data_IF_560866844215
#
_entry.id   IF_560866844215
#
_cell.length_a   1.000
_cell.length_b   1.000
_cell.length_c   1.000
_cell.angle_alpha   90.00
_cell.angle_beta   90.00
_cell.angle_gamma   90.00
#
_symmetry.space_group_name_H-M   'P 1'
#
loop_
_entity.id
_entity.type
_entity.pdbx_description
1 polymer ?
#
# COMPACT_ATOMS: atom_id res chain seq x y z
N UNK A 1 -35.43 10.61 57.55
CA UNK A 1 -34.22 11.50 58.39
C UNK A 1 -33.36 10.01 57.20
N UNK A 2 -31.72 11.45 56.67
CA UNK A 2 -31.24 10.47 56.18
C UNK A 2 -30.11 9.53 56.73
N UNK A 3 -29.27 8.93 55.80
CA UNK A 3 -28.51 7.74 56.28
C UNK A 3 -27.71 8.10 55.18
N UNK A 4 -26.27 8.28 55.28
CA UNK A 4 -25.27 8.42 54.97
C UNK A 4 -24.58 7.75 54.25
N UNK A 5 -24.22 8.12 52.47
CA UNK A 5 -23.45 7.45 51.96
C UNK A 5 -22.26 7.91 51.92
N UNK A 6 -21.37 6.62 53.13
CA UNK A 6 -19.60 6.90 53.26
C UNK A 6 -19.52 6.64 51.94
N UNK A 7 -18.80 7.78 51.38
CA UNK A 7 -17.81 8.06 50.22
C UNK A 7 -16.85 7.08 51.10
N UNK A 8 -15.81 6.02 49.99
CA UNK A 8 -15.11 5.52 50.17
C UNK A 8 -13.02 6.63 50.67
N UNK A 9 -12.52 6.19 51.49
CA UNK A 9 -11.75 8.09 51.35
C UNK A 9 -10.49 6.96 50.45
N UNK A 10 -10.61 5.84 50.20
CA UNK A 10 -9.37 5.65 48.59
C UNK A 10 -9.61 5.92 48.35
N UNK A 11 -11.06 5.75 47.36
CA UNK A 11 -11.25 6.23 46.24
C UNK A 11 -11.10 7.86 45.66
N UNK A 12 -11.62 8.49 46.78
CA UNK A 12 -10.94 9.99 46.88
C UNK A 12 -9.21 10.73 46.36
N UNK A 13 -8.68 9.76 47.46
CA UNK A 13 -7.24 9.88 47.31
C UNK A 13 -6.62 9.30 46.49
N UNK A 14 -7.32 8.16 45.56
CA UNK A 14 -6.82 7.90 44.07
C UNK A 14 -7.03 8.64 43.36
N UNK A 15 -8.65 9.16 43.36
CA UNK A 15 -8.72 10.15 42.48
C UNK A 15 -7.79 11.71 42.32
N UNK A 16 -7.06 11.64 43.48
CA UNK A 16 -6.66 13.19 43.65
C UNK A 16 -5.01 12.79 43.27
N UNK A 17 -4.60 11.61 44.08
CA UNK A 17 -3.47 11.02 43.16
C UNK A 17 -3.11 11.01 41.56
N UNK A 18 -4.11 10.44 40.94
CA UNK A 18 -4.50 10.73 39.15
C UNK A 18 -4.40 12.10 39.26
N UNK A 19 -5.18 13.08 39.56
CA UNK A 19 -5.46 14.09 39.04
C UNK A 19 -3.94 14.71 39.06
N UNK A 20 -3.29 14.87 40.19
CA UNK A 20 -1.82 15.32 40.95
C UNK A 20 -1.03 14.70 39.45
N UNK A 21 -1.14 13.72 39.57
CA UNK A 21 0.23 12.81 38.15
C UNK A 21 -0.43 13.43 37.35
N UNK A 22 -1.98 13.91 36.81
CA UNK A 22 -2.02 14.02 35.44
C UNK A 22 -1.46 15.44 35.13
N UNK A 23 -1.50 16.45 36.52
CA UNK A 23 -1.17 17.62 36.30
C UNK A 23 0.07 17.83 35.86
N UNK A 24 1.49 17.07 36.38
CA UNK A 24 2.34 17.37 36.39
C UNK A 24 3.11 17.10 35.00
N UNK A 25 2.26 15.94 33.91
CA UNK A 25 2.37 16.05 32.73
C UNK A 25 2.81 17.78 31.76
N UNK A 26 3.90 18.42 31.95
CA UNK A 26 3.94 19.51 31.23
C UNK A 26 4.56 19.04 29.76
N UNK A 27 3.94 18.71 28.79
CA UNK A 27 4.46 17.87 27.31
C UNK A 27 5.32 19.13 26.99
N UNK A 28 6.70 19.49 26.71
CA UNK A 28 7.34 19.94 25.38
C UNK A 28 6.75 19.48 24.20
N UNK A 29 5.81 20.97 24.00
CA UNK A 29 5.52 20.72 22.50
C UNK A 29 6.32 21.08 21.65
N UNK A 30 7.29 21.96 21.43
CA UNK A 30 8.71 21.85 21.12
C UNK A 30 9.51 20.37 20.83
N UNK A 31 9.64 19.81 21.61
CA UNK A 31 10.08 18.37 21.96
C UNK A 31 9.03 17.34 20.97
N UNK A 32 7.61 17.40 21.07
CA UNK A 32 7.00 16.69 20.35
C UNK A 32 6.82 17.22 18.81
N UNK A 33 6.73 18.26 18.69
CA UNK A 33 7.05 18.63 17.41
C UNK A 33 8.49 18.24 16.67
N UNK A 34 9.67 17.91 17.26
CA UNK A 34 10.34 17.90 16.60
C UNK A 34 10.85 16.17 16.37
N UNK A 35 9.93 15.79 17.78
CA UNK A 35 9.83 14.02 17.37
C UNK A 35 8.81 13.88 16.50
N UNK A 36 7.97 14.53 16.10
CA UNK A 36 6.68 14.68 15.46
C UNK A 36 7.43 14.72 13.59
N UNK A 37 8.55 15.27 13.49
CA UNK A 37 9.09 16.12 12.45
C UNK A 37 10.19 14.91 11.94
N UNK A 38 11.18 14.23 13.05
CA UNK A 38 12.13 13.37 13.10
C UNK A 38 10.87 11.63 12.68
N UNK A 39 10.33 11.74 13.04
CA UNK A 39 9.08 10.55 13.17
C UNK A 39 8.72 10.60 11.44
N UNK A 40 8.04 11.91 11.17
CA UNK A 40 7.52 11.93 10.06
C UNK A 40 9.22 12.14 8.88
N UNK A 41 9.98 12.53 9.14
CA UNK A 41 11.07 11.86 8.11
C UNK A 41 11.20 11.05 8.24
N UNK A 42 11.57 10.25 9.24
CA UNK A 42 11.64 8.68 9.13
C UNK A 42 10.62 7.76 8.51
N UNK A 43 9.53 8.09 8.58
CA UNK A 43 8.19 7.62 8.01
C UNK A 43 8.33 7.66 6.16
N UNK A 44 8.93 8.89 6.15
CA UNK A 44 8.79 9.34 4.79
C UNK A 44 9.84 8.74 3.76
N UNK A 45 11.14 8.41 4.56
CA UNK A 45 12.46 7.84 4.47
C UNK A 45 12.27 6.58 4.58
N UNK A 46 11.41 5.56 4.45
CA UNK A 46 10.67 4.08 5.29
C UNK A 46 9.87 3.86 4.23
N UNK A 47 9.05 5.18 3.60
CA UNK A 47 8.24 4.95 2.45
C UNK A 47 8.69 4.83 1.00
N UNK A 48 9.58 5.98 1.29
CA UNK A 48 10.63 5.99 0.13
C UNK A 48 11.78 5.08 0.27
N UNK A 49 12.24 4.24 1.06
CA UNK A 49 12.97 3.33 0.95
C UNK A 49 11.77 1.47 0.59
N UNK A 50 10.68 1.32 1.12
CA UNK A 50 9.87 0.46 0.95
C UNK A 50 9.07 0.66 -0.47
N UNK A 51 9.94 0.95 -1.48
CA UNK A 51 9.97 0.44 -3.00
C UNK A 51 10.13 -0.70 -2.87
N UNK A 52 10.19 -2.33 -2.55
CA UNK A 52 10.36 -2.98 -2.80
C UNK A 52 9.44 -4.11 -2.49
N UNK A 53 8.58 -4.19 -3.16
CA UNK A 53 7.94 -5.66 -3.24
C UNK A 53 6.49 -5.59 -2.93
N UNK A 54 5.39 -5.91 -2.99
CA UNK A 54 4.15 -5.84 -2.03
C UNK A 54 3.02 -5.19 -2.23
N UNK A 55 1.54 -5.34 -2.77
CA UNK A 55 0.46 -5.15 -2.37
C UNK A 55 0.10 -5.80 -1.25
N UNK A 56 0.33 -5.85 -0.16
CA UNK A 56 -0.47 -6.51 0.89
C UNK A 56 -1.59 -5.64 0.96
N UNK A 57 -2.65 -6.19 0.30
CA UNK A 57 -3.61 -5.85 0.44
C UNK A 57 -3.58 -5.55 2.13
N UNK A 58 -4.18 -3.96 3.00
CA UNK A 58 -4.30 -3.88 4.36
C UNK A 58 -5.43 -4.62 4.49
N UNK A 59 -5.73 -6.10 5.13
CA UNK A 59 -6.70 -6.12 6.32
C UNK A 59 -6.37 -5.77 7.39
N UNK A 60 -6.71 -5.20 7.99
CA UNK A 60 -6.47 -4.52 9.33
C UNK A 60 -6.87 -5.77 10.39
N UNK A 61 -6.29 -6.40 10.83
CA UNK A 61 -6.80 -7.35 11.80
C UNK A 61 -6.72 -6.89 12.90
N UNK A 62 -8.04 -6.83 13.41
CA UNK A 62 -8.75 -6.20 14.75
C UNK A 62 -8.70 -7.03 15.55
N UNK A 63 -7.73 -7.22 16.85
CA UNK A 63 -7.43 -7.06 18.09
C UNK A 63 -8.15 -6.66 18.52
N UNK A 64 -9.13 -6.76 19.33
CA UNK A 64 -9.57 -5.73 20.40
C UNK A 64 -8.84 -5.40 21.84
N UNK A 65 -9.34 -3.55 21.79
CA UNK A 65 -8.78 -3.36 23.03
C UNK A 65 -9.00 -1.62 23.23
N UNK A 66 -10.09 -1.74 23.97
CA UNK A 66 -10.97 -0.34 24.59
C UNK A 66 -10.58 0.27 25.30
N UNK A 67 -10.57 1.49 24.72
CA UNK A 67 -10.01 2.55 25.84
C UNK A 67 -10.80 3.71 25.13
N UNK A 68 -11.65 4.20 25.53
CA UNK A 68 -12.56 5.68 25.71
C UNK A 68 -12.16 6.64 26.19
N UNK A 69 -11.70 7.74 25.58
CA UNK A 69 -11.44 9.23 25.79
C UNK A 69 -12.46 9.64 25.44
N UNK A 70 -13.39 10.34 26.14
CA UNK A 70 -14.24 11.16 26.14
C UNK A 70 -13.10 12.56 26.31
N UNK A 71 -13.71 13.43 25.19
CA UNK A 71 -13.52 15.04 25.57
C UNK A 71 -14.24 16.40 26.40
N UNK A 72 -14.37 16.71 27.50
CA UNK A 72 -15.06 17.79 27.94
C UNK A 72 -14.37 18.79 28.35
N UNK A 73 -14.39 19.82 28.01
CA UNK A 73 -13.11 21.12 28.74
C UNK A 73 -13.92 22.38 27.33
N UNK A 74 -14.42 23.32 28.85
CA UNK A 74 -14.77 24.61 27.48
C UNK A 74 -13.79 25.88 27.97
N UNK A 75 -13.99 26.82 27.11
CA UNK A 75 -13.70 28.40 27.36
C UNK A 75 -12.61 28.66 25.73
N UNK A 76 -12.27 29.93 25.53
CA UNK A 76 -13.23 30.75 26.24
C UNK A 76 -13.08 31.67 24.43
N UNK A 77 -14.07 33.33 24.17
CA UNK A 77 -14.51 34.22 23.24
C UNK A 77 -13.04 34.69 22.94
N UNK A 78 -13.57 35.07 21.24
CA UNK A 78 -12.46 35.90 20.78
C UNK A 78 -13.28 36.79 19.90
N UNK A 79 -13.64 37.84 19.95
CA UNK A 79 -15.26 39.07 19.30
C UNK A 79 -14.61 39.26 17.65
N UNK A 80 -15.87 39.24 17.30
CA UNK A 80 -15.80 38.96 15.77
C UNK A 80 -15.09 39.88 14.78
N UNK A 81 -14.60 39.14 13.33
CA UNK A 81 -14.35 40.17 12.47
C UNK A 81 -15.75 39.15 11.16
N UNK A 82 -16.49 40.30 10.81
CA UNK A 82 -17.29 40.12 9.72
C UNK A 82 -16.73 40.05 8.23
N UNK A 83 -16.03 39.15 8.02
CA UNK A 83 -16.19 38.93 6.33
C UNK A 83 -17.09 37.42 5.85
N UNK A 84 -17.95 38.50 4.68
CA UNK A 84 -18.76 37.57 4.20
C UNK A 84 -18.40 36.47 3.66
N UNK A 85 -18.42 35.35 4.34
CA UNK A 85 -17.62 33.86 3.68
C UNK A 85 -18.94 33.81 2.49
N UNK A 86 -19.27 33.65 1.26
CA UNK A 86 -20.01 32.68 0.65
C UNK A 86 -19.79 31.74 0.92
N UNK A 87 -21.34 31.34 1.73
CA UNK A 87 -21.38 29.97 1.79
C UNK A 87 -20.96 28.94 0.82
N UNK A 88 -19.77 28.02 1.19
CA UNK A 88 -19.45 26.33 0.65
C UNK A 88 -20.54 25.73 0.50
N UNK A 89 -21.34 25.36 -0.48
CA UNK A 89 -22.32 24.40 0.19
C UNK A 89 -22.00 23.41 1.01
N UNK A 90 -22.33 22.96 2.06
CA UNK A 90 -22.43 21.84 2.97
C UNK A 90 -22.86 20.45 1.84
N UNK A 91 -21.69 19.23 2.10
CA UNK A 91 -22.25 18.37 1.35
C UNK A 91 -23.24 17.51 1.69
N UNK A 92 -24.90 17.50 1.10
CA UNK A 92 -25.75 17.09 1.48
C UNK A 92 -25.56 15.86 1.94
N UNK A 93 -25.00 14.97 2.80
CA UNK A 93 -25.12 13.55 3.44
C UNK A 93 -26.71 13.27 3.31
N UNK A 94 -27.47 12.72 2.40
CA UNK A 94 -28.40 12.44 1.95
C UNK A 94 -28.52 11.16 1.73
N UNK A 95 -27.14 10.16 1.36
CA UNK A 95 -27.04 9.08 0.70
C UNK A 95 -27.08 8.39 1.73
N UNK A 96 -27.83 7.43 1.63
CA UNK A 96 -28.60 6.16 2.84
C UNK A 96 -27.24 5.28 3.10
N UNK A 97 -26.82 5.26 4.42
CA UNK A 97 -25.69 4.71 5.11
C UNK A 97 -25.53 3.10 4.78
N UNK A 98 -24.88 2.40 4.51
CA UNK A 98 -25.15 1.01 4.22
C UNK A 98 -24.66 0.68 5.51
N UNK A 99 -25.14 -0.52 6.37
CA UNK A 99 -25.43 -0.96 7.42
C UNK A 99 -24.35 -2.57 7.68
N UNK A 100 -23.75 -3.13 8.19
CA UNK A 100 -23.04 -4.18 8.55
C UNK A 100 -23.89 -5.37 7.88
N UNK A 101 -24.85 -5.53 8.28
CA UNK A 101 -25.87 -6.27 8.10
C UNK A 101 -26.39 -5.76 6.16
N UNK A 102 -26.61 -4.99 5.75
CA UNK A 102 -26.60 -4.93 4.09
C UNK A 102 -25.53 -5.13 3.20
N UNK A 103 -24.12 -5.03 3.91
CA UNK A 103 -23.20 -5.42 3.29
C UNK A 103 -23.32 -7.22 3.14
N UNK A 104 -23.47 -7.89 4.57
CA UNK A 104 -23.81 -9.02 3.98
C UNK A 104 -24.88 -9.80 3.56
N UNK A 105 -25.24 -9.29 3.80
CA UNK A 105 -26.80 -9.85 2.84
C UNK A 105 -26.68 -9.16 1.20
N UNK A 106 -25.72 -8.56 0.95
CA UNK A 106 -25.81 -8.14 -0.40
C UNK A 106 -24.77 -9.04 -1.02
N UNK A 107 -23.57 -9.38 -0.28
CA UNK A 107 -22.59 -10.63 -0.53
C UNK A 107 -23.48 -11.96 -0.74
N UNK A 108 -24.64 -11.97 -0.18
CA UNK A 108 -25.08 -13.45 0.04
C UNK A 108 -25.58 -13.88 -1.05
N UNK A 109 -26.45 -12.77 -1.37
CA UNK A 109 -27.52 -12.43 -3.03
C UNK A 109 -27.00 -12.37 -3.73
N UNK A 110 -25.82 -12.42 -4.09
CA UNK A 110 -24.65 -12.27 -5.61
C UNK A 110 -23.80 -13.49 -5.82
N UNK A 111 -23.80 -14.59 -4.44
CA UNK A 111 -22.96 -15.16 -4.46
C UNK A 111 -24.22 -16.59 -4.87
N UNK A 112 -23.50 -17.50 -5.55
CA UNK A 112 -24.08 -19.10 -6.11
C UNK A 112 -24.84 -19.66 -4.90
N UNK A 113 -25.75 -20.66 -4.97
CA UNK A 113 -26.30 -21.14 -4.10
C UNK A 113 -24.91 -22.09 -3.32
N UNK A 114 -25.43 -22.20 -1.65
CA UNK A 114 -24.78 -22.06 -0.87
C UNK A 114 -24.67 -22.23 0.47
N UNK A 115 -23.72 -23.01 1.74
CA UNK A 115 -24.26 -22.78 2.96
C UNK A 115 -23.14 -21.13 3.70
N UNK A 116 -23.54 -21.02 4.38
CA UNK A 116 -22.99 -19.78 4.62
C UNK A 116 -22.32 -19.48 6.79
N UNK A 117 -21.43 -18.97 6.65
CA UNK A 117 -20.71 -18.90 8.19
C UNK A 117 -19.70 -18.36 8.14
N UNK A 118 -19.23 -17.46 9.52
CA UNK A 118 -18.63 -16.78 9.59
C UNK A 118 -18.71 -15.23 9.19
N UNK A 119 -19.76 -14.81 9.14
CA UNK A 119 -19.88 -13.36 8.26
C UNK A 119 -19.68 -12.32 9.55
N UNK A 120 -18.91 -11.56 8.62
CA UNK A 120 -18.96 -10.06 8.93
C UNK A 120 -18.46 -9.01 7.89
N UNK A 121 -19.70 -8.41 8.55
CA UNK A 121 -20.03 -6.76 7.73
C UNK A 121 -19.06 -5.26 8.81
N UNK A 122 -18.82 -4.48 7.46
CA UNK A 122 -18.61 -3.17 7.73
C UNK A 122 -19.01 -2.34 6.65
N UNK A 123 -20.02 -1.49 7.51
CA UNK A 123 -20.81 -0.80 6.57
C UNK A 123 -20.68 1.05 6.76
N UNK A 124 -20.79 1.65 6.30
CA UNK A 124 -20.95 3.02 5.90
C UNK A 124 -21.41 4.18 7.13
N UNK A 125 -22.16 3.63 8.23
CA UNK A 125 -22.30 4.20 9.43
C UNK A 125 -22.30 4.54 10.44
N UNK A 126 -20.54 3.61 11.07
CA UNK A 126 -20.08 3.90 11.75
C UNK A 126 -18.52 4.92 11.77
N UNK A 127 -19.18 6.04 10.71
CA UNK A 127 -18.10 7.24 10.33
C UNK A 127 -17.88 8.33 10.97
N UNK A 128 -16.94 7.91 12.13
CA UNK A 128 -16.66 9.08 13.01
C UNK A 128 -15.82 10.06 11.65
N UNK A 129 -15.29 11.41 11.57
CA UNK A 129 -15.31 12.21 10.41
C UNK A 129 -13.87 11.81 9.95
N UNK A 130 -12.75 11.25 9.53
CA UNK A 130 -11.77 10.98 9.34
C UNK A 130 -11.00 10.08 8.82
N UNK A 131 -11.50 8.77 9.43
CA UNK A 131 -10.94 7.35 10.00
C UNK A 131 -11.91 6.68 9.37
N UNK A 132 -12.86 6.70 8.20
CA UNK A 132 -13.82 5.54 7.90
C UNK A 132 -13.20 4.00 6.89
N UNK A 133 -12.98 3.06 7.79
CA UNK A 133 -12.31 2.08 6.77
C UNK A 133 -13.43 1.47 5.75
N UNK A 134 -12.72 1.17 4.86
CA UNK A 134 -13.56 1.27 3.53
C UNK A 134 -14.75 -0.12 3.86
N UNK A 135 -16.30 0.03 3.38
CA UNK A 135 -17.05 -1.02 3.33
C UNK A 135 -16.89 -2.46 2.82
N UNK A 136 -16.86 -3.20 3.89
CA UNK A 136 -16.66 -4.60 3.25
C UNK A 136 -17.94 -5.66 3.92
N UNK A 137 -17.80 -6.59 3.30
CA UNK A 137 -18.61 -7.70 3.66
C UNK A 137 -17.29 -9.09 3.50
N UNK A 138 -17.52 -10.00 4.78
CA UNK A 138 -16.83 -11.59 4.41
C UNK A 138 -17.42 -12.31 4.88
N UNK A 139 -17.42 -13.54 4.32
CA UNK A 139 -18.19 -14.84 5.06
C UNK A 139 -17.19 -16.05 4.33
N UNK A 140 -17.50 -17.16 5.16
CA UNK A 140 -17.17 -18.38 4.86
C UNK A 140 -18.24 -19.08 3.99
N UNK A 141 -18.13 -19.05 2.65
CA UNK A 141 -18.62 -20.00 1.97
C UNK A 141 -18.61 -21.64 1.47
N UNK A 142 -20.13 -22.48 1.62
CA UNK A 142 -19.22 -23.82 1.43
C UNK A 142 -20.61 -24.30 0.03
N UNK A 143 -20.19 -24.37 -0.86
CA UNK A 143 -21.25 -25.22 -2.14
C UNK A 143 -20.98 -26.66 -2.12
N UNK A 144 -20.36 -27.52 -1.43
CA UNK A 144 -20.48 -28.66 -1.05
C UNK A 144 -19.35 -29.43 -1.34
N UNK A 145 -18.36 -28.13 -1.91
CA UNK A 145 -16.80 -28.60 -2.33
C UNK A 145 -15.78 -28.65 -1.61
N UNK A 146 -16.20 -27.40 -0.20
CA UNK A 146 -15.81 -27.29 1.01
C UNK A 146 -15.16 -26.20 1.41
N UNK A 147 -15.51 -25.43 2.37
CA UNK A 147 -15.08 -24.18 3.05
C UNK A 147 -14.36 -23.19 2.47
N UNK A 148 -14.80 -22.24 2.05
CA UNK A 148 -13.53 -20.98 1.12
C UNK A 148 -13.98 -19.46 1.64
N UNK A 149 -13.13 -19.15 2.18
CA UNK A 149 -13.56 -17.84 2.90
C UNK A 149 -13.35 -16.28 1.05
N UNK A 150 -14.59 -15.91 1.67
CA UNK A 150 -14.93 -14.47 0.51
C UNK A 150 -15.14 -13.51 1.28
N UNK A 151 -14.58 -12.51 0.38
CA UNK A 151 -14.55 -10.71 0.90
C UNK A 151 -14.96 -10.07 -0.02
N UNK A 152 -15.43 -9.22 -0.26
CA UNK A 152 -15.63 -7.94 -1.19
C UNK A 152 -15.10 -6.38 -0.01
N UNK A 153 -14.46 -5.70 -0.93
CA UNK A 153 -14.36 -4.21 -0.40
C UNK A 153 -15.16 -3.13 -1.24
N UNK A 154 -15.38 -2.19 -0.93
CA UNK A 154 -15.86 -0.91 -1.54
C UNK A 154 -15.43 0.45 -1.07
N UNK A 155 -15.01 0.81 -2.08
CA UNK A 155 -14.01 2.12 -2.11
C UNK A 155 -14.02 3.09 -3.06
N UNK A 156 -13.49 4.16 -3.24
CA UNK A 156 -13.28 5.43 -3.97
C UNK A 156 -11.93 5.49 -4.26
N UNK A 157 -11.45 5.33 -5.66
CA UNK A 157 -10.02 6.17 -6.38
C UNK A 157 -10.63 7.20 -7.20
N UNK A 158 -9.81 8.05 -7.32
CA UNK A 158 -9.87 9.20 -7.99
C UNK A 158 -9.48 8.90 -9.76
N UNK A 159 -10.03 8.86 -10.26
CA UNK A 159 -10.31 8.70 -11.92
C UNK A 159 -9.28 9.18 -13.12
N UNK A 160 -8.55 8.40 -13.03
CA UNK A 160 -7.28 8.38 -14.49
C UNK A 160 -6.02 8.28 -12.95
N UNK A 161 -6.22 8.26 -11.66
CA UNK A 161 -5.19 8.13 -10.76
C UNK A 161 -4.25 7.12 -10.77
N UNK A 162 -3.49 7.65 -10.08
CA UNK A 162 -2.01 6.22 -9.92
C UNK A 162 -3.24 5.10 -9.01
N UNK A 163 -4.03 5.18 -8.34
CA UNK A 163 -4.53 3.77 -7.29
C UNK A 163 -5.91 3.11 -8.77
N UNK A 164 -6.38 3.58 -9.51
CA UNK A 164 -7.29 3.36 -10.46
C UNK A 164 -6.07 3.00 -11.57
N UNK A 165 -5.14 3.30 -12.21
CA UNK A 165 -4.66 2.29 -13.02
C UNK A 165 -3.47 1.21 -12.27
N UNK A 166 -3.47 1.43 -11.43
CA UNK A 166 -3.14 -0.04 -10.64
C UNK A 166 -3.81 -1.02 -10.84
N UNK A 167 -4.85 -0.49 -9.97
CA UNK A 167 -5.85 -1.72 -9.96
C UNK A 167 -6.79 -2.09 -11.48
N UNK A 168 -6.28 -1.62 -12.28
CA UNK A 168 -6.96 -1.68 -13.80
C UNK A 168 -6.16 -2.39 -14.48
N UNK A 169 -4.80 -2.53 -13.87
CA UNK A 169 -4.01 -3.31 -14.63
C UNK A 169 -3.35 -4.71 -13.44
N UNK A 170 -3.10 -5.53 -14.51
CA UNK A 170 -1.87 -7.13 -14.01
C UNK A 170 -0.76 -6.37 -12.94
N UNK A 171 -0.77 -7.11 -12.05
CA UNK A 171 0.51 -6.42 -11.54
C UNK A 171 1.71 -7.24 -12.04
N UNK A 172 2.63 -6.48 -11.59
CA UNK A 172 3.96 -7.01 -12.32
C UNK A 172 4.52 -8.22 -11.96
N UNK A 173 5.06 -9.48 -12.85
CA UNK A 173 5.18 -10.43 -12.38
C UNK A 173 6.56 -11.08 -11.95
N UNK A 174 7.20 -9.81 -11.60
CA UNK A 174 8.48 -9.95 -11.15
C UNK A 174 8.11 -9.29 -9.55
N UNK A 175 6.94 -8.77 -9.31
CA UNK A 175 7.35 -8.51 -7.78
C UNK A 175 6.18 -9.58 -7.43
N UNK A 176 4.88 -10.16 -7.64
CA UNK A 176 3.93 -10.95 -8.25
C UNK A 176 3.95 -12.08 -9.26
N UNK A 177 4.61 -13.08 -8.69
CA UNK A 177 3.79 -14.39 -9.15
C UNK A 177 2.49 -14.86 -9.39
N UNK A 178 2.21 -15.07 -10.70
CA UNK A 178 0.42 -15.64 -10.23
C UNK A 178 0.33 -16.41 -11.80
N UNK A 179 -0.81 -17.53 -11.27
CA UNK A 179 -1.03 -18.33 -12.66
C UNK A 179 -1.41 -17.95 -13.52
N UNK A 180 -2.56 -16.71 -13.50
CA UNK A 180 -3.27 -16.32 -14.79
C UNK A 180 -3.69 -15.12 -14.39
N UNK A 181 -3.49 -13.78 -15.08
CA UNK A 181 -4.33 -12.17 -14.71
C UNK A 181 -4.60 -11.92 -16.10
N UNK A 182 -6.09 -11.29 -16.05
CA UNK A 182 -6.66 -10.35 -17.20
C UNK A 182 -7.12 -9.50 -16.87
N UNK A 183 -6.87 -8.46 -17.70
CA UNK A 183 -7.88 -6.60 -17.89
C UNK A 183 -8.73 -6.91 -18.94
N UNK A 184 -9.86 -6.71 -18.49
CA UNK A 184 -10.86 -6.62 -19.71
C UNK A 184 -11.77 -5.63 -19.40
N UNK A 185 -12.66 -4.67 -20.37
CA UNK A 185 -12.81 -3.65 -20.18
C UNK A 185 -14.69 -4.05 -20.61
N UNK A 186 -15.46 -3.70 -19.81
CA UNK A 186 -16.67 -4.00 -19.45
C UNK A 186 -17.73 -2.82 -20.89
N UNK A 187 -18.64 -3.44 -20.49
CA UNK A 187 -19.76 -2.64 -21.80
C UNK A 187 -20.14 -1.05 -20.83
N UNK A 188 -20.26 -0.65 -20.34
CA UNK A 188 -19.80 0.86 -19.20
C UNK A 188 -18.94 1.35 -18.75
N UNK A 189 -17.72 0.82 -19.44
CA UNK A 189 -16.23 1.51 -19.59
C UNK A 189 -15.55 1.11 -18.59
N UNK A 190 -16.13 0.23 -17.65
CA UNK A 190 -15.46 0.05 -16.29
C UNK A 190 -14.38 -1.10 -17.09
N UNK A 191 -13.36 -1.07 -16.30
CA UNK A 191 -11.84 -2.07 -16.29
C UNK A 191 -12.35 -2.92 -15.24
N UNK A 192 -11.88 -4.29 -15.38
CA UNK A 192 -11.42 -5.61 -14.25
C UNK A 192 -10.81 -5.87 -14.55
N UNK A 193 -9.82 -6.31 -13.64
CA UNK A 193 -8.47 -6.86 -13.25
C UNK A 193 -8.60 -8.76 -12.35
N UNK A 194 -8.82 -9.64 -13.03
CA UNK A 194 -8.54 -11.00 -12.62
C UNK A 194 -7.65 -11.38 -12.10
N UNK A 195 -7.34 -11.38 -10.84
CA UNK A 195 -5.81 -11.87 -10.69
C UNK A 195 -5.86 -13.47 -9.89
N UNK A 196 -5.38 -14.49 -10.45
CA UNK A 196 -5.37 -15.82 -9.66
C UNK A 196 -4.26 -16.22 -9.65
N UNK A 197 -3.88 -16.73 -8.04
CA UNK A 197 -2.22 -17.45 -7.43
C UNK A 197 -2.52 -17.33 -6.51
N UNK A 198 -1.61 -17.27 -5.31
CA UNK A 198 -1.07 -17.87 -4.43
C UNK A 198 -1.17 -16.39 -2.91
N UNK A 199 -1.69 -17.13 -1.87
CA UNK A 199 -1.81 -15.71 -0.86
C UNK A 199 0.14 -15.55 -0.58
N UNK A 200 0.73 -16.45 -0.86
CA UNK A 200 1.79 -15.95 -0.22
C UNK A 200 2.98 -15.89 -1.55
N UNK A 201 3.32 -14.98 -2.27
CA UNK A 201 4.24 -14.73 -3.51
C UNK A 201 5.07 -16.08 -3.68
N UNK A 202 5.84 -16.64 -2.41
CA UNK A 202 7.35 -17.42 -2.06
C UNK A 202 6.28 -19.12 -2.11
N UNK A 203 5.19 -19.13 -2.22
CA UNK A 203 4.67 -20.74 -2.17
C UNK A 203 4.87 -21.45 -0.78
N UNK A 204 5.02 -20.87 0.12
CA UNK A 204 5.88 -21.26 1.49
C UNK A 204 4.13 -22.26 1.82
N UNK A 205 2.89 -21.92 1.67
CA UNK A 205 2.04 -22.89 1.69
C UNK A 205 1.04 -22.67 0.17
N UNK A 206 0.15 -23.85 -0.04
CA UNK A 206 -0.70 -24.29 -1.01
C UNK A 206 -2.29 -23.34 -0.84
N UNK A 207 -2.27 -22.20 0.04
CA UNK A 207 -3.23 -21.50 0.16
C UNK A 207 -3.49 -20.47 -1.67
N UNK A 208 -4.83 -20.71 -2.07
CA UNK A 208 -4.31 -19.71 -2.88
C UNK A 208 -5.22 -18.38 -2.63
N UNK A 209 -5.37 -17.58 -3.34
CA UNK A 209 -5.77 -16.25 -3.35
C UNK A 209 -6.31 -15.83 -4.74
N UNK A 210 -7.27 -15.89 -5.16
CA UNK A 210 -8.00 -15.35 -6.07
C UNK A 210 -8.69 -13.85 -6.13
N UNK A 211 -8.89 -12.85 -6.83
CA UNK A 211 -9.15 -11.84 -6.49
C UNK A 211 -9.64 -10.92 -8.04
N UNK A 212 -10.91 -10.27 -8.03
CA UNK A 212 -11.29 -9.10 -8.92
C UNK A 212 -11.07 -7.66 -8.28
N UNK A 213 -10.57 -7.04 -9.22
CA UNK A 213 -10.43 -5.12 -8.98
C UNK A 213 -11.13 -4.77 -9.86
N UNK A 214 -12.10 -4.19 -9.63
CA UNK A 214 -13.21 -3.65 -10.31
C UNK A 214 -12.79 -1.87 -10.38
N UNK A 215 -12.40 -1.12 -11.21
CA UNK A 215 -12.79 0.54 -11.60
C UNK A 215 -13.67 1.03 -12.61
N UNK A 216 -14.38 1.67 -12.23
CA UNK A 216 -15.98 2.40 -13.34
C UNK A 216 -14.64 3.29 -13.65
N UNK A 217 -15.28 4.28 -14.67
CA UNK A 217 -14.82 5.39 -14.87
C UNK A 217 -15.12 6.75 -14.34
N UNK A 218 -16.17 6.27 -13.47
CA UNK A 218 -16.49 7.53 -12.05
C UNK A 218 -15.65 7.20 -10.65
N UNK A 219 -14.66 6.56 -11.01
CA UNK A 219 -14.17 6.04 -9.62
C UNK A 219 -14.82 5.11 -8.71
N UNK A 220 -15.66 4.76 -8.49
CA UNK A 220 -16.01 3.43 -8.04
C UNK A 220 -15.01 2.33 -7.80
N UNK A 221 -14.19 1.87 -7.00
CA UNK A 221 -13.74 0.59 -7.04
C UNK A 221 -13.90 -0.76 -5.77
N UNK A 222 -14.23 -1.82 -6.92
CA UNK A 222 -14.68 -3.19 -5.88
C UNK A 222 -13.24 -3.84 -5.62
N UNK A 223 -12.84 -4.29 -4.91
CA UNK A 223 -12.11 -5.60 -4.41
C UNK A 223 -12.79 -6.58 -3.78
N UNK A 224 -12.37 -7.88 -4.66
CA UNK A 224 -13.59 -9.03 -4.29
C UNK A 224 -12.06 -9.89 -4.16
N UNK A 225 -12.01 -10.77 -3.05
CA UNK A 225 -10.95 -12.03 -2.68
C UNK A 225 -11.74 -13.19 -2.29
N UNK A 226 -11.07 -14.19 -2.82
CA UNK A 226 -11.29 -15.71 -2.35
C UNK A 226 -10.07 -16.93 -2.23
N UNK A 227 -10.37 -17.24 -1.06
CA UNK A 227 -9.49 -18.15 -0.80
C UNK A 227 -9.81 -19.90 -0.78
N UNK A 228 -9.22 -20.90 -1.29
CA UNK A 228 -9.36 -22.05 -1.14
C UNK A 228 -9.24 -22.89 0.01
N UNK A 229 -9.42 -21.83 0.86
CA UNK A 229 -9.67 -22.08 2.43
C UNK A 229 -10.51 -21.60 3.60
N UNK A 230 -11.22 -21.72 4.15
CA UNK A 230 -12.32 -21.31 5.34
C UNK A 230 -11.18 -19.71 5.95
N UNK A 231 -9.85 -19.48 5.26
CA UNK A 231 -9.31 -18.43 5.93
C UNK A 231 -8.52 -18.43 5.39
N UNK A 232 -7.32 -17.01 5.22
CA UNK A 232 -6.36 -16.30 4.69
C UNK A 232 -5.10 -17.05 5.36
N UNK A 233 -5.16 -17.69 6.71
CA UNK A 233 -4.42 -17.91 7.31
C UNK A 233 -4.74 -18.99 8.34
N UNK A 234 -3.92 -20.02 8.93
CA UNK A 234 -4.21 -20.78 9.88
C UNK A 234 -5.50 -22.20 9.97
N UNK A 235 -6.03 -21.84 8.45
CA UNK A 235 -6.92 -23.12 8.12
C UNK A 235 -6.04 -23.90 7.14
N UNK A 236 -6.54 -25.30 7.06
CA UNK A 236 -5.93 -25.82 5.97
C UNK A 236 -6.86 -25.71 4.51
N UNK A 237 -6.13 -25.90 3.66
CA UNK A 237 -7.02 -26.07 2.32
C UNK A 237 -7.89 -27.17 2.40
N UNK A 238 -9.43 -26.58 1.68
CA UNK A 238 -10.48 -27.35 1.67
C UNK A 238 -10.37 -28.16 0.54
N UNK A 239 -9.77 -27.00 -0.69
CA UNK A 239 -10.15 -27.34 -2.29
C UNK A 239 -9.36 -27.01 -2.84
N UNK A 240 -9.10 -27.75 -4.22
CA UNK A 240 -8.03 -27.58 -5.21
C UNK A 240 -8.11 -25.96 -5.56
N UNK A 241 -9.03 -24.97 -6.15
CA UNK A 241 -9.41 -23.72 -6.66
C UNK A 241 -10.72 -22.94 -5.66
N UNK A 242 -10.60 -21.79 -5.61
CA UNK A 242 -11.16 -20.87 -4.90
C UNK A 242 -12.58 -21.36 -5.61
N UNK A 243 -13.89 -20.83 -4.96
CA UNK A 243 -15.00 -21.48 -5.03
C UNK A 243 -15.98 -20.71 -6.21
N UNK A 244 -15.41 -19.21 -6.91
CA UNK A 244 -15.68 -18.79 -7.98
C UNK A 244 -14.84 -18.80 -9.04
N UNK A 245 -15.36 -19.01 -10.54
CA UNK A 245 -14.42 -18.93 -11.44
C UNK A 245 -14.22 -17.72 -11.83
N UNK A 246 -13.02 -17.13 -13.24
CA UNK A 246 -13.08 -15.99 -13.31
C UNK A 246 -14.70 -15.11 -13.61
N UNK A 247 -15.40 -15.35 -14.32
CA UNK A 247 -16.42 -15.11 -15.21
C UNK A 247 -17.29 -14.61 -13.56
N UNK A 248 -17.50 -15.41 -12.85
CA UNK A 248 -18.18 -15.37 -11.26
C UNK A 248 -17.61 -14.59 -10.93
N UNK A 249 -16.29 -14.04 -10.71
CA UNK A 249 -15.54 -12.85 -9.74
C UNK A 249 -15.73 -11.68 -10.43
N UNK A 250 -15.36 -11.46 -11.82
CA UNK A 250 -15.84 -10.59 -12.54
C UNK A 250 -17.48 -10.15 -12.56
N UNK A 251 -18.22 -10.86 -12.19
CA UNK A 251 -20.13 -11.04 -12.15
C UNK A 251 -20.28 -10.15 -10.58
N UNK A 252 -19.48 -10.78 -9.48
CA UNK A 252 -19.70 -10.12 -8.25
C UNK A 252 -18.91 -8.83 -8.43
N UNK A 253 -17.31 -8.66 -8.49
CA UNK A 253 -17.22 -7.50 -8.60
C UNK A 253 -17.87 -6.12 -9.49
N UNK A 254 -18.45 -6.22 -10.75
CA UNK A 254 -19.29 -5.71 -11.16
C UNK A 254 -20.96 -5.19 -11.22
N UNK A 255 -21.02 -5.93 -10.29
CA UNK A 255 -22.57 -5.71 -9.33
C UNK A 255 -23.48 -4.56 -9.08
N UNK A 256 -24.19 -4.29 -10.09
CA UNK A 256 -25.25 -2.45 -9.77
C UNK A 256 -25.31 -2.19 -7.91
N UNK A 257 -25.16 -3.38 -6.89
CA UNK A 257 -25.72 -3.03 -5.78
C UNK A 257 -24.59 -2.39 -5.08
N UNK A 258 -22.74 -2.71 -5.75
CA UNK A 258 -22.01 -2.15 -5.40
C UNK A 258 -21.86 -1.00 -5.60
N UNK A 259 -22.48 -0.52 -6.60
CA UNK A 259 -22.07 0.99 -7.20
C UNK A 259 -23.02 1.68 -6.34
N UNK A 260 -24.24 1.19 -5.63
CA UNK A 260 -24.38 2.49 -4.73
C UNK A 260 -24.25 2.64 -3.32
N UNK A 261 -23.37 1.56 -3.10
CA UNK A 261 -22.58 1.68 -1.89
C UNK A 261 -21.39 2.44 -2.12
N UNK A 262 -20.58 2.34 -3.24
CA UNK A 262 -19.57 3.49 -3.51
C UNK A 262 -19.76 5.12 -3.84
N UNK A 263 -21.39 5.52 -4.36
CA UNK A 263 -21.53 6.45 -4.27
C UNK A 263 -21.96 6.86 -3.17
N UNK A 264 -22.67 6.41 -1.83
CA UNK A 264 -22.41 6.80 -0.62
C UNK A 264 -21.22 7.39 -0.50
N UNK A 265 -19.76 6.73 -0.52
CA UNK A 265 -18.57 7.28 0.13
C UNK A 265 -18.53 8.87 -0.30
N UNK A 266 -17.61 9.44 0.49
CA UNK A 266 -17.00 11.04 0.29
C UNK A 266 -15.99 10.60 -0.96
N UNK A 267 -15.93 12.36 -1.89
CA UNK A 267 -14.89 12.05 -2.59
C UNK A 267 -13.47 11.52 -2.50
N UNK A 268 -12.95 11.25 -3.15
CA UNK A 268 -11.31 10.74 -3.15
C UNK A 268 -10.75 11.70 -3.07
N UNK A 269 -9.82 12.09 -2.10
CA UNK A 269 -8.92 13.45 -2.14
C UNK A 269 -8.22 13.16 -3.70
N UNK A 270 -8.04 14.63 -4.15
CA UNK A 270 -6.92 14.76 -4.70
C UNK A 270 -5.08 14.17 -4.94
N UNK A 271 -5.08 13.46 -5.83
CA UNK A 271 -3.83 12.52 -5.67
C UNK A 271 -2.27 13.96 -5.35
N UNK A 272 -2.09 13.61 -4.35
CA UNK A 272 -0.47 14.80 -4.38
C UNK A 272 0.43 14.45 -5.41
N UNK A 273 0.72 15.46 -6.55
CA UNK A 273 1.86 15.46 -7.19
C UNK A 273 3.07 15.21 -6.28
N UNK A 274 3.72 13.98 -6.47
CA UNK A 274 4.89 13.36 -5.79
C UNK A 274 5.81 13.80 -6.53
N UNK A 275 6.78 14.12 -6.04
CA UNK A 275 8.66 14.91 -6.67
C UNK A 275 8.95 13.61 -7.74
N UNK A 276 9.50 13.86 -9.08
CA UNK A 276 9.69 12.45 -9.63
C UNK A 276 8.48 11.95 -10.36
N UNK A 277 7.52 12.33 -10.39
CA UNK A 277 6.53 11.36 -11.47
C UNK A 277 6.50 11.97 -12.54
N UNK A 278 7.01 13.03 -13.37
CA UNK A 278 7.54 13.25 -14.26
C UNK A 278 8.88 12.75 -14.73
N UNK A 279 9.37 11.98 -14.16
CA UNK A 279 10.52 11.13 -14.45
C UNK A 279 9.92 9.98 -15.18
N UNK A 280 11.14 9.21 -16.33
CA UNK A 280 11.15 8.37 -17.10
C UNK A 280 12.24 7.15 -16.94
N UNK A 281 12.44 6.66 -15.35
CA UNK A 281 13.37 5.68 -15.01
C UNK A 281 13.53 4.84 -15.68
N UNK A 282 12.73 3.97 -16.31
CA UNK A 282 13.05 2.97 -16.97
C UNK A 282 13.82 3.36 -18.32
N UNK A 283 13.22 3.90 -19.21
CA UNK A 283 13.55 4.76 -20.66
C UNK A 283 15.17 5.25 -20.36
N UNK A 284 15.46 6.05 -19.86
CA UNK A 284 16.79 6.18 -19.14
C UNK A 284 17.67 4.97 -18.17
N UNK A 285 17.05 4.00 -17.58
CA UNK A 285 17.80 2.76 -17.62
C UNK A 285 18.08 2.38 -18.15
N UNK A 286 17.05 1.64 -19.41
CA UNK A 286 17.46 0.93 -20.41
C UNK A 286 18.68 1.44 -21.58
N UNK A 287 18.64 3.02 -21.56
CA UNK A 287 19.42 3.54 -22.56
C UNK A 287 20.72 3.32 -21.71
N UNK A 288 21.11 3.10 -20.50
CA UNK A 288 22.69 3.08 -19.98
C UNK A 288 22.36 1.76 -19.83
N UNK A 289 21.91 0.65 -20.03
CA UNK A 289 22.23 -0.47 -20.00
C UNK A 289 23.28 -0.79 -20.64
N UNK A 290 24.96 -1.53 -20.28
CA UNK A 290 25.89 -2.34 -20.97
C UNK A 290 25.70 -2.53 -22.21
N UNK A 291 25.90 -2.80 -23.24
CA UNK A 291 26.21 -3.75 -24.91
C UNK A 291 26.09 -4.93 -24.09
N UNK A 292 25.21 -5.78 -25.11
CA UNK A 292 25.29 -7.31 -24.80
C UNK A 292 24.69 -8.31 -23.60
N UNK A 293 24.50 -6.92 -23.11
CA UNK A 293 22.70 -7.47 -22.23
C UNK A 293 21.30 -7.94 -22.97
N UNK A 294 20.49 -8.86 -23.20
CA UNK A 294 19.32 -8.94 -23.21
C UNK A 294 18.78 -9.16 -22.22
N UNK A 295 17.71 -8.24 -22.17
CA UNK A 295 16.12 -7.42 -21.92
C UNK A 295 15.51 -8.51 -21.55
N UNK A 296 14.96 -9.46 -20.87
CA UNK A 296 14.22 -10.34 -20.88
C UNK A 296 12.99 -9.83 -20.21
N UNK A 297 12.82 -8.82 -18.88
CA UNK A 297 11.65 -8.16 -18.39
C UNK A 297 12.19 -6.69 -18.12
N UNK A 298 10.90 -5.78 -17.62
CA UNK A 298 11.18 -4.48 -17.50
C UNK A 298 9.88 -4.17 -16.91
N UNK A 299 9.96 -2.87 -15.89
CA UNK A 299 8.90 -2.25 -15.28
C UNK A 299 8.11 -1.07 -16.09
N UNK A 300 6.91 -0.69 -15.83
CA UNK A 300 6.01 0.38 -16.76
C UNK A 300 7.36 1.79 -16.42
N UNK A 301 6.55 2.88 -17.38
CA UNK A 301 7.61 3.65 -17.56
C UNK A 301 7.78 4.88 -17.06
N UNK A 302 6.72 4.99 -16.02
CA UNK A 302 6.15 6.56 -15.20
C UNK A 302 6.93 6.17 -13.93
N UNK A 303 7.04 7.55 -13.73
CA UNK A 303 7.75 8.00 -12.15
C UNK A 303 9.39 8.03 -12.02
N UNK A 304 10.03 7.67 -11.06
CA UNK A 304 11.32 7.79 -10.15
C UNK A 304 12.02 6.35 -10.40
N UNK A 305 10.78 5.14 -9.87
CA UNK A 305 11.48 4.22 -9.72
C UNK A 305 11.38 3.46 -11.47
N UNK A 306 12.42 2.43 -11.51
CA UNK A 306 12.34 1.36 -12.93
C UNK A 306 13.23 0.06 -12.36
N UNK A 307 12.87 -1.39 -12.95
CA UNK A 307 13.78 -1.94 -13.19
C UNK A 307 13.94 -2.87 -14.51
N UNK A 308 14.96 -3.22 -15.10
CA UNK A 308 14.84 -4.54 -16.22
C UNK A 308 15.62 -5.75 -15.74
N UNK A 309 15.07 -6.72 -16.21
CA UNK A 309 16.12 -8.17 -15.91
C UNK A 309 16.79 -8.51 -16.97
N UNK A 310 18.17 -8.34 -17.42
CA UNK A 310 19.00 -8.74 -18.24
C UNK A 310 19.45 -10.02 -17.61
N UNK A 311 20.25 -10.76 -19.25
CA UNK A 311 21.10 -11.97 -19.49
C UNK A 311 22.19 -11.56 -20.18
N UNK A 312 22.89 -12.17 -19.27
CA UNK A 312 24.44 -12.42 -20.34
C UNK A 312 24.77 -13.43 -20.84
N UNK A 313 24.03 -14.32 -21.40
CA UNK A 313 24.37 -16.06 -20.89
C UNK A 313 24.57 -16.63 -20.13
N UNK A 314 24.70 -16.47 -19.11
CA UNK A 314 24.68 -16.87 -17.46
C UNK A 314 24.06 -16.90 -16.74
N UNK A 315 22.58 -16.62 -16.93
CA UNK A 315 21.64 -16.61 -16.17
C UNK A 315 20.90 -15.08 -15.67
N UNK A 316 19.47 -14.95 -14.93
CA UNK A 316 18.82 -13.92 -14.84
C UNK A 316 19.33 -13.07 -14.24
N UNK A 317 19.70 -11.53 -14.23
CA UNK A 317 20.06 -10.97 -13.11
C UNK A 317 19.11 -9.47 -13.21
N UNK A 318 17.89 -9.18 -12.09
CA UNK A 318 17.08 -7.62 -11.74
C UNK A 318 18.11 -6.80 -12.04
N UNK A 319 18.52 -5.85 -12.27
CA UNK A 319 19.17 -4.41 -12.07
C UNK A 319 17.56 -3.29 -11.59
N UNK A 320 17.56 -2.85 -10.65
CA UNK A 320 16.63 -1.75 -10.73
C UNK A 320 17.52 -0.30 -10.00
N UNK A 321 16.60 0.65 -10.38
CA UNK A 321 17.19 2.31 -9.96
C UNK A 321 15.59 2.79 -9.92
N UNK A 322 16.12 3.80 -8.56
CA UNK A 322 15.41 4.76 -7.92
C UNK A 322 16.45 6.11 -7.89
N UNK A 323 15.46 7.30 -8.51
CA UNK A 323 15.47 8.31 -9.46
C UNK A 323 15.36 9.47 -8.34
N UNK A 324 15.64 9.48 -7.17
CA UNK A 324 14.78 10.42 -5.89
C UNK A 324 15.26 11.94 -5.95
N UNK A 325 14.33 12.63 -6.19
CA UNK A 325 14.52 14.28 -6.14
C UNK A 325 14.40 14.73 -4.45
N UNK A 326 14.98 15.57 -4.12
CA UNK A 326 15.04 16.45 -2.62
C UNK A 326 15.46 15.19 -1.87
N UNK A 327 16.36 14.80 -1.76
CA UNK A 327 17.33 13.77 -0.99
C UNK A 327 18.20 14.40 0.06
N UNK A 328 18.48 15.49 0.26
CA UNK A 328 19.69 16.30 0.80
C UNK A 328 19.28 15.90 2.35
N UNK A 329 17.95 15.80 3.11
CA UNK A 329 17.49 15.44 4.62
C UNK A 329 18.19 14.10 4.84
N UNK A 330 18.33 13.45 4.68
CA UNK A 330 18.93 11.86 4.34
C UNK A 330 20.16 11.63 4.41
N UNK A 331 20.91 12.48 3.50
CA UNK A 331 22.35 12.54 3.16
C UNK A 331 23.29 11.74 4.39
N UNK A 332 22.89 12.43 5.66
CA UNK A 332 24.21 11.64 6.87
C UNK A 332 23.40 9.90 7.09
N UNK A 333 22.06 9.76 7.04
CA UNK A 333 21.79 8.96 7.46
C UNK A 333 22.51 7.42 5.96
N UNK A 334 22.19 8.31 4.79
CA UNK A 334 22.65 7.47 3.20
C UNK A 334 24.56 7.32 3.55
N UNK A 335 24.99 8.36 3.66
CA UNK A 335 26.43 8.26 3.27
C UNK A 335 26.94 8.69 4.66
N UNK A 336 28.17 8.27 5.11
CA UNK A 336 29.04 7.70 6.31
C UNK A 336 30.77 8.39 5.79
N UNK A 337 31.76 8.56 6.70
CA UNK A 337 32.36 8.74 6.71
C UNK A 337 33.29 7.63 5.34
N UNK A 338 32.95 7.01 5.50
CA UNK A 338 33.86 5.31 4.28
C UNK A 338 32.99 5.93 2.79
N UNK A 339 32.06 6.70 2.67
CA UNK A 339 31.55 7.08 1.12
C UNK A 339 32.56 8.39 0.49
N UNK A 340 32.32 8.08 -0.34
CA UNK A 340 33.56 8.62 -1.71
C UNK A 340 32.79 10.42 -2.15
N UNK A 341 33.35 11.42 -1.62
CA UNK A 341 33.08 12.47 -2.04
C UNK A 341 33.77 13.11 -3.69
N UNK A 342 33.02 13.00 -4.73
CA UNK A 342 33.72 13.41 -5.92
C UNK A 342 33.86 15.10 -5.95
N UNK A 343 34.53 15.83 -7.02
CA UNK A 343 35.02 16.99 -7.18
C UNK A 343 34.06 17.89 -7.47
N UNK A 344 32.84 17.35 -7.74
CA UNK A 344 31.44 18.57 -7.57
C UNK A 344 30.90 18.25 -6.82
N UNK A 345 31.37 17.56 -5.57
CA UNK A 345 30.45 17.49 -4.29
C UNK A 345 29.08 16.13 -4.36
N UNK A 346 29.19 15.44 -5.58
CA UNK A 346 28.30 14.48 -5.49
C UNK A 346 28.75 13.04 -4.87
N UNK A 347 28.03 12.69 -3.58
CA UNK A 347 28.37 11.87 -2.49
C UNK A 347 28.38 10.33 -3.02
N UNK A 348 29.06 9.17 -3.04
CA UNK A 348 28.73 8.09 -3.95
C UNK A 348 29.03 6.80 -2.56
N UNK A 349 28.04 5.82 -2.30
CA UNK A 349 28.36 5.27 -1.45
C UNK A 349 28.39 3.40 -2.30
N UNK A 350 29.23 2.83 -1.71
CA UNK A 350 29.07 1.30 -2.64
C UNK A 350 28.59 0.29 -1.31
N UNK A 351 27.84 -0.84 -1.82
CA UNK A 351 27.42 -1.91 -0.97
C UNK A 351 27.45 -3.42 -1.86
N UNK A 352 28.01 -4.11 -0.86
CA UNK A 352 27.67 -5.35 -1.49
C UNK A 352 27.28 -7.02 -0.49
N UNK A 353 26.09 -6.78 -0.51
CA UNK A 353 25.74 -7.83 0.43
C UNK A 353 24.67 -8.92 0.28
N UNK A 354 24.01 -9.60 1.34
CA UNK A 354 22.57 -10.29 1.02
C UNK A 354 21.57 -9.54 0.79
N UNK A 355 21.08 -9.48 -0.28
CA UNK A 355 19.48 -9.16 -0.91
C UNK A 355 18.60 -9.41 0.44
N UNK A 356 17.31 -8.69 0.56
CA UNK A 356 17.12 -8.56 1.70
C UNK A 356 15.96 -9.63 2.09
N UNK A 357 16.00 -10.69 1.62
CA UNK A 357 15.97 -12.41 2.06
C UNK A 357 17.07 -12.50 2.28
N UNK A 358 18.09 -12.65 1.77
CA UNK A 358 19.42 -13.45 2.75
C UNK A 358 19.71 -14.50 1.84
N UNK A 359 19.29 -15.26 0.26
CA UNK A 359 19.26 -16.07 -0.17
C UNK A 359 19.88 -15.45 -1.91
N UNK A 360 19.41 -14.45 -1.73
CA UNK A 360 20.60 -13.59 -3.07
C UNK A 360 21.26 -12.91 -2.54
N UNK A 361 22.11 -12.05 -3.71
CA UNK A 361 22.85 -10.87 -3.51
C UNK A 361 23.11 -9.79 -4.00
N UNK A 362 22.88 -8.52 -3.41
CA UNK A 362 22.31 -7.02 -4.00
C UNK A 362 23.85 -6.54 -3.60
N UNK A 363 24.26 -6.25 -5.25
CA UNK A 363 25.24 -4.76 -5.31
C UNK A 363 24.38 -3.36 -5.41
N UNK A 364 24.71 -2.44 -4.50
CA UNK A 364 24.17 -0.93 -5.00
C UNK A 364 25.02 -0.16 -5.21
N UNK A 365 25.28 0.98 -6.06
CA UNK A 365 25.51 2.19 -6.12
C UNK A 365 24.83 3.07 -5.69
N UNK A 366 25.09 4.17 -4.77
CA UNK A 366 24.28 5.32 -4.55
C UNK A 366 24.97 6.30 -4.35
N UNK A 367 24.11 7.14 -5.15
CA UNK A 367 25.00 8.56 -5.36
C UNK A 367 23.82 9.93 -5.03
N UNK A 368 24.35 10.59 -4.53
CA UNK A 368 23.94 12.17 -3.97
C UNK A 368 24.03 13.34 -4.63
N UNK A 369 24.04 14.01 -5.86
CA UNK A 369 24.54 15.35 -5.99
C UNK A 369 23.92 16.97 -4.83
N UNK A 370 24.67 17.59 -4.90
CA UNK A 370 24.95 18.58 -3.83
C UNK A 370 23.37 19.03 -3.84
N UNK A 371 23.04 18.88 -4.35
CA UNK A 371 21.77 19.72 -4.44
C UNK A 371 20.38 18.76 -4.21
N UNK A 372 21.24 17.33 -3.57
CA UNK A 372 19.75 16.29 -3.27
C UNK A 372 19.20 15.76 -4.04
N UNK A 373 19.85 15.84 -5.68
CA UNK A 373 19.14 15.09 -6.50
C UNK A 373 20.21 13.52 -6.28
N UNK A 374 19.31 12.54 -5.94
CA UNK A 374 20.22 10.86 -5.73
C UNK A 374 19.64 9.79 -6.71
N UNK A 375 20.49 8.97 -7.19
CA UNK A 375 20.30 8.47 -8.02
C UNK A 375 20.76 6.99 -7.37
N UNK A 376 20.16 5.37 -7.00
CA UNK A 376 20.42 5.03 -6.34
C UNK A 376 20.10 3.27 -7.86
N UNK A 377 21.47 2.68 -7.97
CA UNK A 377 20.90 1.41 -8.78
C UNK A 377 21.42 0.41 -8.00
N UNK A 378 20.68 -0.84 -7.94
CA UNK A 378 20.73 -2.03 -7.45
C UNK A 378 20.62 -3.28 -8.27
N UNK A 379 21.40 -4.05 -8.79
CA UNK A 379 21.93 -5.46 -9.27
C UNK A 379 21.59 -6.15 -8.37
N UNK A 380 20.95 -7.84 -8.39
CA UNK A 380 20.92 -8.88 -8.10
C UNK A 380 21.24 -10.01 -9.22
N UNK A 381 21.41 -11.53 -8.20
CA UNK A 381 21.87 -12.49 -9.01
C UNK A 381 21.30 -13.35 -9.03
N UNK A 382 19.49 -12.46 -9.00
CA UNK A 382 18.04 -13.34 -9.58
C UNK A 382 17.73 -12.41 -10.31
N UNK A 383 16.49 -13.19 -11.30
CA UNK A 383 15.99 -12.53 -12.30
C UNK A 383 14.84 -11.54 -11.40
N UNK A 384 14.47 -12.35 -10.23
CA UNK A 384 13.74 -11.41 -9.14
C UNK A 384 14.04 -11.52 -7.73
N UNK A 385 13.38 -11.18 -6.55
CA UNK A 385 13.52 -11.02 -5.16
C UNK A 385 12.65 -12.26 -4.66
N UNK A 386 11.88 -13.41 -5.75
CA UNK A 386 11.10 -13.94 -5.27
C UNK A 386 11.67 -15.80 -5.38
N UNK A 387 12.89 -15.47 -6.44
CA UNK A 387 13.32 -16.43 -7.21
C UNK A 387 15.04 -16.91 -6.69
N UNK A 388 15.36 -18.03 -6.65
CA UNK A 388 16.56 -17.96 -5.75
C UNK A 388 17.63 -17.75 -7.01
N UNK A 389 19.20 -17.50 -6.53
CA UNK A 389 19.33 -16.76 -7.20
C UNK A 389 20.47 -18.20 -8.47
N UNK A 390 20.18 -17.18 -9.41
CA UNK A 390 21.00 -18.52 -11.15
C UNK A 390 22.41 -18.25 -10.87
N UNK A 391 23.27 -17.00 -10.19
CA UNK A 391 24.65 -17.17 -10.58
C UNK A 391 25.09 -16.57 -9.36
N UNK A 392 26.77 -16.26 -8.77
CA UNK A 392 27.01 -15.88 -7.49
C UNK A 392 27.03 -14.44 -7.75
N UNK A 393 27.31 -13.62 -8.66
CA UNK A 393 27.12 -12.23 -9.08
C UNK A 393 26.36 -11.60 -9.78
N UNK A 394 25.41 -10.55 -9.48
CA UNK A 394 24.85 -9.59 -10.70
C UNK A 394 25.20 -9.72 -11.97
N UNK A 395 24.72 -9.26 -13.31
CA UNK A 395 24.95 -9.42 -14.44
C UNK A 395 26.15 -8.00 -14.50
N UNK A 396 26.11 -7.08 -13.75
CA UNK A 396 27.00 -5.63 -13.78
C UNK A 396 27.84 -5.61 -12.65
N UNK A 397 28.72 -5.07 -13.08
CA UNK A 397 29.66 -4.87 -11.92
C UNK A 397 29.52 -3.27 -11.87
N UNK A 398 30.12 -3.29 -10.02
CA UNK A 398 30.41 -2.46 -9.28
C UNK A 398 30.59 -1.11 -10.31
N UNK A 399 31.61 -0.78 -11.50
CA UNK A 399 32.01 0.28 -12.10
C UNK A 399 31.06 0.57 -13.25
N UNK A 400 30.17 -0.43 -13.61
CA UNK A 400 29.08 -0.31 -15.20
C UNK A 400 27.82 0.37 -14.04
N UNK A 401 27.43 -0.25 -12.40
CA UNK A 401 25.94 0.63 -12.14
C UNK A 401 26.71 1.79 -11.38
N UNK A 402 28.50 1.98 -11.20
CA UNK A 402 28.59 3.44 -10.56
C UNK A 402 28.57 4.42 -11.90
N UNK A 403 29.02 3.90 -13.11
CA UNK A 403 28.68 4.92 -14.61
C UNK A 403 27.06 5.46 -14.75
N UNK A 404 26.49 4.44 -14.53
CA UNK A 404 25.02 4.62 -14.30
C UNK A 404 24.29 5.89 -13.99
N UNK A 405 24.68 5.13 -12.53
CA UNK A 405 24.35 6.18 -11.28
C UNK A 405 24.65 7.94 -11.56
N UNK A 406 26.17 7.76 -12.31
CA UNK A 406 26.42 8.93 -12.14
C UNK A 406 26.14 10.01 -13.72
N UNK A 407 25.41 9.28 -14.74
CA UNK A 407 24.82 9.58 -15.72
C UNK A 407 24.25 11.37 -15.79
N UNK A 408 24.35 11.98 -16.60
CA UNK A 408 23.31 13.17 -17.08
C UNK A 408 22.34 12.95 -17.29
N UNK A 409 21.83 11.62 -17.84
CA UNK A 409 20.46 11.43 -18.73
C UNK A 409 19.37 11.54 -17.48
N UNK A 410 20.13 10.89 -16.38
CA UNK A 410 18.72 11.29 -14.78
C UNK A 410 17.94 12.43 -14.72
N UNK A 411 18.90 13.36 -15.04
CA UNK A 411 18.40 14.82 -15.03
C UNK A 411 18.34 15.70 -16.11
N UNK A 412 18.41 14.76 -17.58
CA UNK A 412 18.25 15.69 -18.97
C UNK A 412 17.25 16.63 -19.74
N UNK A 413 15.87 16.16 -18.84
CA UNK A 413 15.05 16.67 -19.25
C UNK A 413 14.18 17.51 -18.08
N UNK A 414 14.81 17.79 -17.08
CA UNK A 414 14.01 17.73 -15.51
C UNK A 414 14.19 19.65 -15.53
#
# INVERSE_FOLDING_TARGET
MFADQHEDPFEERLAAALHETGGGFDTDRTALAARGEARGRRTRFVRRAAVAGGTAGVVLACVGGVLVLRPGGTATEAVPSSATASAKPKPSITARLATDEEMIETLKNLLPKGDFSEERGQGTESADDRKVPAPSAGLVFDDGDGAAAIGVSVGRVQPGGSAARQAAQCPDRVYIPYDACKTSRLADGSVVTVLQGYEYPDRRVDTKLWSAELVTPTGQHITVSEWNAAAEKDKPVTRTDPPLDPAQLTRLAAAKEWRAIANALPAPLPEPELPGSDLHARTDLLALLPKGLKVTDKSGDEGDYAYAVVDDGKGRSMVQVNVQPDMLDAADDLFDSSSETLPDGTRVAVSQGPGDRGDQVMWTVDTMRADGRRVVISAFNAGTQNEPATRETPALTIAQMRKMALDARWWSGS
#
